data_IF_176229501674
#
_entry.id   IF_176229501674
#
_cell.length_a   1.000
_cell.length_b   1.000
_cell.length_c   1.000
_cell.angle_alpha   90.00
_cell.angle_beta   90.00
_cell.angle_gamma   90.00
#
_symmetry.space_group_name_H-M   'P 1'
#
loop_
_entity.id
_entity.type
_entity.pdbx_description
1 polymer ?
#
# COMPACT_ATOMS: atom_id res chain seq x y z
N UNK A 1 37.67 -2.27 -7.48
CA UNK A 1 36.50 -2.38 -6.77
C UNK A 1 35.84 -0.67 -6.09
N UNK A 2 34.67 -0.32 -6.39
CA UNK A 2 33.93 0.79 -6.13
C UNK A 2 33.58 1.08 -4.44
N UNK A 3 34.33 1.93 -4.09
CA UNK A 3 34.07 2.32 -2.22
C UNK A 3 32.62 1.98 -2.05
N UNK A 4 31.34 2.39 -2.84
CA UNK A 4 30.11 2.23 -2.85
C UNK A 4 29.50 0.94 -2.71
N UNK A 5 30.37 -0.01 -3.35
CA UNK A 5 29.78 -1.38 -3.80
C UNK A 5 30.51 -2.44 -2.38
N UNK A 6 31.75 -1.65 -1.97
CA UNK A 6 32.03 -2.66 -0.41
C UNK A 6 31.77 -2.50 0.44
N UNK A 7 30.96 -0.66 0.46
CA UNK A 7 29.91 -0.54 2.14
C UNK A 7 28.59 -1.24 1.81
N UNK A 8 28.32 -1.36 0.13
CA UNK A 8 27.00 -1.95 0.85
C UNK A 8 26.96 -3.63 1.35
N UNK A 9 28.24 -4.17 0.79
CA UNK A 9 28.38 -5.10 1.09
C UNK A 9 28.35 -5.46 2.40
N UNK A 10 29.17 -4.73 3.03
CA UNK A 10 29.25 -4.50 4.42
C UNK A 10 27.63 -4.41 5.18
N UNK A 11 27.38 -3.62 4.68
CA UNK A 11 25.75 -3.58 5.43
C UNK A 11 25.17 -4.48 5.29
N UNK A 12 25.11 -5.45 3.86
CA UNK A 12 24.38 -6.24 4.18
C UNK A 12 24.95 -7.36 5.19
N UNK A 13 26.50 -7.28 4.97
CA UNK A 13 26.66 -8.60 6.03
C UNK A 13 26.73 -8.56 7.64
N UNK A 14 26.63 -7.00 8.23
CA UNK A 14 26.02 -6.79 9.25
C UNK A 14 24.80 -7.31 9.43
N UNK A 15 23.77 -6.68 8.42
CA UNK A 15 21.89 -7.16 8.88
C UNK A 15 22.11 -8.70 8.73
N UNK A 16 22.60 -9.57 7.74
CA UNK A 16 22.37 -10.17 7.83
C UNK A 16 22.85 -11.39 9.33
N UNK A 17 24.15 -10.80 10.26
CA UNK A 17 24.01 -10.93 10.86
C UNK A 17 23.51 -10.74 12.15
N UNK A 18 22.74 -9.22 11.98
CA UNK A 18 22.23 -8.54 12.62
C UNK A 18 20.86 -9.72 12.87
N UNK A 19 20.56 -9.86 11.91
CA UNK A 19 18.82 -10.96 11.52
C UNK A 19 19.00 -12.58 12.64
N UNK A 20 20.18 -13.10 12.06
CA UNK A 20 20.60 -13.95 12.66
C UNK A 20 20.65 -14.35 14.59
N UNK A 21 21.17 -13.15 14.82
CA UNK A 21 21.23 -12.72 16.32
C UNK A 21 19.88 -12.64 16.35
N UNK A 22 18.92 -12.16 16.60
CA UNK A 22 17.80 -11.59 16.63
C UNK A 22 17.05 -12.74 16.60
N UNK A 23 17.05 -13.89 15.61
CA UNK A 23 16.55 -15.26 15.60
C UNK A 23 16.90 -16.10 16.66
N UNK A 24 18.05 -15.70 17.48
CA UNK A 24 17.72 -16.80 18.77
C UNK A 24 17.33 -17.01 19.90
N UNK A 25 17.04 -15.57 20.21
CA UNK A 25 16.43 -15.19 21.22
C UNK A 25 16.12 -13.59 21.42
N UNK A 26 15.29 -13.28 20.27
CA UNK A 26 14.43 -12.16 20.11
C UNK A 26 14.43 -11.05 20.85
N UNK A 27 13.61 -11.95 22.60
CA UNK A 27 13.22 -11.02 23.73
C UNK A 27 14.52 -10.64 24.36
N UNK A 28 15.71 -10.95 24.32
CA UNK A 28 17.12 -11.02 24.97
C UNK A 28 17.49 -9.87 23.95
N UNK A 29 17.72 -9.97 22.70
CA UNK A 29 18.50 -9.68 21.98
C UNK A 29 18.29 -8.55 21.46
N UNK A 30 16.99 -8.08 21.04
CA UNK A 30 16.39 -6.67 20.60
C UNK A 30 16.91 -5.77 21.35
N UNK A 31 16.87 -5.20 22.74
CA UNK A 31 17.34 -4.27 23.60
C UNK A 31 18.64 -4.25 23.12
N UNK A 32 19.66 -5.14 22.88
CA UNK A 32 21.13 -5.47 22.91
C UNK A 32 21.21 -4.81 21.86
N UNK A 33 20.54 -5.43 20.73
CA UNK A 33 20.52 -4.88 19.10
C UNK A 33 20.55 -3.29 18.84
N UNK A 34 19.51 -2.55 19.72
CA UNK A 34 19.20 -1.27 19.53
C UNK A 34 20.48 -0.45 20.60
N UNK A 35 20.63 -1.32 21.44
CA UNK A 35 21.77 -0.23 22.52
C UNK A 35 23.18 -0.39 21.35
N UNK A 36 23.22 -0.95 20.53
CA UNK A 36 24.74 -1.13 19.66
C UNK A 36 24.06 -0.15 18.58
N UNK A 37 23.12 -0.17 18.28
CA UNK A 37 22.68 0.69 17.01
C UNK A 37 22.57 2.31 17.34
N UNK A 38 22.59 2.73 18.69
CA UNK A 38 22.68 3.81 19.20
C UNK A 38 24.05 4.60 19.80
N UNK A 39 25.42 3.75 19.94
CA UNK A 39 26.46 3.65 19.67
C UNK A 39 27.11 3.96 18.25
N UNK A 40 26.40 3.30 17.63
CA UNK A 40 27.31 3.65 16.07
C UNK A 40 26.82 4.50 15.02
N UNK A 41 25.24 4.79 15.08
CA UNK A 41 24.39 5.45 14.60
C UNK A 41 24.82 6.83 14.71
N UNK A 42 24.32 8.19 14.38
CA UNK A 42 24.25 9.46 14.53
C UNK A 42 23.42 9.72 15.60
N UNK A 43 24.15 10.97 15.92
CA UNK A 43 22.90 11.37 17.17
C UNK A 43 22.09 12.37 16.26
N UNK A 44 20.76 11.34 16.82
CA UNK A 44 19.28 11.87 16.43
C UNK A 44 18.70 10.82 15.25
N UNK A 45 19.52 9.96 14.40
CA UNK A 45 19.23 8.96 13.65
C UNK A 45 17.79 8.68 13.86
N UNK A 46 16.67 8.83 13.15
CA UNK A 46 15.89 7.87 13.58
C UNK A 46 15.26 8.23 15.43
N UNK A 47 16.14 9.18 16.03
CA UNK A 47 15.28 9.00 17.20
C UNK A 47 14.26 9.12 17.81
N UNK A 48 13.65 9.83 17.47
CA UNK A 48 12.04 9.41 17.87
C UNK A 48 11.42 8.33 17.49
N UNK A 49 11.21 7.75 16.63
CA UNK A 49 11.21 6.04 16.46
C UNK A 49 12.03 5.57 17.38
N UNK A 50 12.98 5.27 17.31
CA UNK A 50 14.06 4.06 17.96
C UNK A 50 13.38 4.43 19.29
N UNK A 51 13.10 5.90 19.81
CA UNK A 51 12.26 5.82 21.71
C UNK A 51 11.20 5.08 21.84
N UNK A 52 10.51 5.28 20.95
CA UNK A 52 9.29 4.89 20.73
C UNK A 52 9.18 3.12 21.00
N UNK A 53 10.03 2.70 20.27
CA UNK A 53 9.92 1.38 19.71
C UNK A 53 10.71 0.63 21.18
N UNK A 54 11.49 1.74 21.84
CA UNK A 54 12.32 1.33 22.63
C UNK A 54 11.82 1.07 24.07
N UNK A 55 10.35 2.33 24.47
CA UNK A 55 9.23 2.50 25.35
C UNK A 55 8.58 1.24 25.23
N UNK A 56 7.74 0.82 24.22
CA UNK A 56 6.87 -0.42 23.96
C UNK A 56 7.96 -1.20 24.01
N UNK A 57 8.80 -1.92 23.99
CA UNK A 57 9.62 -3.39 23.99
C UNK A 57 9.85 -3.12 25.50
N UNK A 58 10.41 -2.24 26.41
CA UNK A 58 10.88 -2.36 27.75
C UNK A 58 9.41 -2.43 28.76
N UNK A 59 8.53 -1.98 28.52
CA UNK A 59 7.13 -1.85 28.78
C UNK A 59 6.80 -2.98 28.48
N UNK A 60 6.98 -4.21 27.93
CA UNK A 60 6.21 -5.12 26.80
C UNK A 60 4.09 -4.85 26.72
N UNK A 61 4.57 -3.84 26.19
CA UNK A 61 3.62 -3.10 25.25
C UNK A 61 2.86 -3.34 24.25
N UNK A 62 2.37 -2.93 23.86
CA UNK A 62 1.39 -3.88 22.69
C UNK A 62 1.78 -4.10 21.08
N UNK A 63 2.96 -3.45 21.05
CA UNK A 63 4.08 -3.71 19.69
C UNK A 63 5.12 -5.06 20.13
N UNK A 64 5.57 -4.82 21.42
CA UNK A 64 5.92 -6.14 22.15
C UNK A 64 5.18 -7.37 21.70
N UNK A 65 3.75 -7.20 21.56
CA UNK A 65 2.95 -8.72 21.36
C UNK A 65 3.19 -9.01 19.97
N UNK A 66 3.05 -7.40 19.04
CA UNK A 66 2.97 -7.42 17.74
C UNK A 66 4.09 -8.12 17.20
N UNK A 67 5.47 -7.78 17.31
CA UNK A 67 7.00 -8.42 17.25
C UNK A 67 7.12 -9.79 17.54
N UNK A 68 6.62 -9.91 18.62
CA UNK A 68 6.71 -11.47 18.67
C UNK A 68 5.95 -12.66 17.99
N UNK A 69 4.47 -12.35 17.38
CA UNK A 69 3.85 -13.05 16.56
C UNK A 69 4.68 -12.53 15.47
N UNK A 70 5.45 -11.77 14.62
CA UNK A 70 6.34 -12.10 13.66
C UNK A 70 7.29 -13.20 13.45
N UNK A 71 7.88 -13.97 14.79
CA UNK A 71 8.32 -14.72 15.06
C UNK A 71 7.56 -16.61 14.99
N UNK A 72 6.08 -16.08 14.55
CA UNK A 72 5.46 -17.16 14.17
C UNK A 72 5.20 -17.67 13.02
N UNK A 73 5.95 -16.51 11.82
CA UNK A 73 6.43 -16.85 10.63
C UNK A 73 7.42 -18.03 10.60
N UNK A 74 7.34 -18.29 8.84
CA UNK A 74 8.24 -19.08 8.21
C UNK A 74 9.98 -18.44 8.79
N UNK A 75 10.89 -18.92 9.14
CA UNK A 75 11.95 -18.30 9.55
C UNK A 75 12.99 -17.50 7.70
N UNK A 76 12.40 -17.95 6.97
CA UNK A 76 12.94 -18.10 5.70
C UNK A 76 11.92 -16.48 5.12
N UNK A 77 11.16 -16.88 5.46
CA UNK A 77 10.19 -15.75 4.91
C UNK A 77 10.09 -14.38 5.74
N UNK A 78 10.32 -14.63 7.07
CA UNK A 78 10.63 -13.41 7.78
C UNK A 78 11.39 -12.71 7.27
N UNK A 79 12.68 -13.59 7.70
CA UNK A 79 14.02 -13.09 7.12
C UNK A 79 13.99 -12.60 5.83
N UNK A 80 13.37 -12.78 4.72
CA UNK A 80 13.45 -12.33 3.50
C UNK A 80 12.63 -11.23 3.53
N UNK A 81 11.15 -11.05 3.78
CA UNK A 81 10.89 -9.76 4.10
C UNK A 81 11.09 -9.14 4.87
N UNK A 82 11.88 -8.85 5.99
CA UNK A 82 12.51 -7.94 6.70
C UNK A 82 13.83 -7.52 5.95
N UNK A 83 14.63 -8.09 5.21
CA UNK A 83 15.18 -8.10 4.35
C UNK A 83 15.31 -6.98 3.00
N UNK A 84 14.34 -7.03 2.26
CA UNK A 84 14.07 -6.36 1.03
C UNK A 84 12.81 -5.60 1.63
N UNK A 85 11.84 -5.38 2.51
CA UNK A 85 11.07 -4.31 2.57
C UNK A 85 11.89 -3.45 3.66
N UNK A 86 12.66 -3.56 4.46
CA UNK A 86 13.16 -2.99 5.73
C UNK A 86 14.36 -1.90 4.66
N UNK A 87 15.48 -3.23 4.45
CA UNK A 87 16.78 -2.74 3.99
C UNK A 87 16.50 -2.61 2.68
N UNK A 88 16.18 -2.99 1.49
CA UNK A 88 16.44 -2.59 0.26
C UNK A 88 15.48 -1.85 -0.13
N UNK A 89 13.97 -1.80 0.58
CA UNK A 89 13.13 -0.42 0.00
C UNK A 89 13.54 0.71 0.68
N UNK A 90 13.38 0.56 2.17
CA UNK A 90 13.34 1.61 3.03
C UNK A 90 14.93 2.08 3.54
N UNK A 91 15.78 1.97 3.32
CA UNK A 91 16.85 2.12 3.63
C UNK A 91 17.79 2.95 2.84
N UNK A 92 17.85 1.46 1.25
CA UNK A 92 19.16 1.97 0.32
C UNK A 92 18.22 2.62 -0.81
N UNK A 93 17.39 2.04 -1.02
CA UNK A 93 16.44 2.37 -2.00
C UNK A 93 16.10 4.19 -1.59
N UNK A 94 15.46 4.24 -0.62
CA UNK A 94 15.38 5.88 -0.20
C UNK A 94 16.34 6.61 -0.33
N UNK A 95 17.96 6.15 0.30
CA UNK A 95 19.00 7.09 0.12
C UNK A 95 19.36 7.05 -1.79
N UNK A 96 18.69 6.45 -2.45
CA UNK A 96 19.00 6.54 -3.78
C UNK A 96 17.86 7.39 -4.54
N UNK A 97 16.80 7.10 -3.88
CA UNK A 97 15.65 7.90 -4.38
C UNK A 97 15.90 9.64 -4.49
N UNK A 98 16.16 9.67 -3.09
CA UNK A 98 16.80 11.07 -2.89
C UNK A 98 17.57 11.66 -3.82
N UNK A 99 18.73 11.34 -4.16
CA UNK A 99 20.14 11.73 -4.76
C UNK A 99 19.90 11.59 -6.14
N UNK A 100 18.31 10.80 -6.91
CA UNK A 100 18.16 10.41 -8.04
C UNK A 100 17.05 11.52 -8.41
N UNK A 101 15.80 11.64 -7.12
CA UNK A 101 14.72 12.85 -7.28
C UNK A 101 15.40 14.37 -7.54
N UNK A 102 16.34 14.39 -6.81
CA UNK A 102 17.22 15.85 -7.16
C UNK A 102 18.41 15.84 -8.21
N UNK A 103 18.37 15.16 -8.58
CA UNK A 103 19.49 15.01 -9.94
C UNK A 103 18.47 15.11 -11.07
N UNK A 104 17.72 15.04 -10.90
CA UNK A 104 16.12 14.70 -12.15
C UNK A 104 15.37 15.54 -12.10
N UNK A 105 14.78 16.46 -11.08
CA UNK A 105 13.61 17.54 -10.40
C UNK A 105 12.92 16.45 -10.78
N UNK A 106 12.37 15.48 -10.56
CA UNK A 106 11.17 14.67 -10.04
C UNK A 106 10.75 13.83 -8.98
N UNK A 107 9.53 13.80 -8.59
CA UNK A 107 9.72 12.85 -7.72
C UNK A 107 10.05 11.26 -8.04
N UNK A 108 10.44 10.24 -6.95
CA UNK A 108 10.79 9.25 -7.35
C UNK A 108 10.34 7.91 -6.14
N UNK A 109 9.23 6.88 -6.29
CA UNK A 109 8.51 6.73 -5.96
C UNK A 109 9.29 5.42 -4.99
N UNK A 110 8.36 5.18 -3.55
CA UNK A 110 9.03 4.55 -2.65
C UNK A 110 8.58 2.59 -2.89
N UNK A 111 7.12 2.69 -4.24
CA UNK A 111 6.34 1.52 -4.41
C UNK A 111 5.79 2.19 -5.82
N UNK A 112 5.69 1.12 -6.56
CA UNK A 112 5.09 1.21 -7.55
C UNK A 112 4.00 0.13 -7.74
N UNK A 113 3.10 0.56 -7.58
CA UNK A 113 1.79 -0.27 -7.88
C UNK A 113 1.55 -1.13 -9.48
N UNK A 114 1.08 -2.02 -9.78
CA UNK A 114 1.03 -2.60 -11.17
C UNK A 114 -0.14 -3.55 -11.15
N UNK A 115 -0.78 -3.43 -11.76
CA UNK A 115 -1.88 -4.36 -12.71
C UNK A 115 -1.21 -5.32 -13.47
N UNK A 116 -1.12 -6.66 -12.89
CA UNK A 116 -0.75 -7.33 -14.42
C UNK A 116 -1.85 -7.77 -15.15
N UNK A 117 -3.07 -7.85 -15.22
CA UNK A 117 -4.18 -8.45 -15.78
C UNK A 117 -5.32 -7.03 -15.00
N UNK A 118 -6.56 -6.95 -16.20
CA UNK A 118 -7.81 -6.86 -15.70
C UNK A 118 -8.50 -7.45 -15.35
N UNK A 119 -8.11 -9.06 -15.69
CA UNK A 119 -9.13 -10.17 -15.62
C UNK A 119 -9.22 -10.46 -13.63
N UNK A 120 -10.50 -10.83 -13.34
CA UNK A 120 -11.16 -10.65 -12.33
C UNK A 120 -11.85 -12.35 -12.44
N UNK A 121 -12.24 -12.76 -11.09
CA UNK A 121 -12.69 -13.84 -11.38
C UNK A 121 -14.38 -13.61 -10.31
N UNK A 122 -14.25 -12.54 -9.83
CA UNK A 122 -15.77 -11.38 -9.08
C UNK A 122 -15.80 -10.52 -9.61
N UNK A 123 -17.36 -10.05 -9.50
CA UNK A 123 -17.76 -8.81 -10.02
C UNK A 123 -18.26 -8.03 -9.05
N UNK A 124 -17.44 -7.67 -8.14
CA UNK A 124 -17.79 -6.63 -7.12
C UNK A 124 -18.54 -5.11 -6.95
N UNK A 125 -19.54 -5.09 -6.52
CA UNK A 125 -20.35 -3.47 -6.56
C UNK A 125 -19.78 -2.36 -6.28
N UNK A 126 -19.53 -1.44 -6.88
CA UNK A 126 -18.49 -0.09 -6.74
C UNK A 126 -17.16 -0.76 -6.69
N UNK A 127 -16.60 -1.48 -7.37
CA UNK A 127 -15.49 -1.63 -7.75
C UNK A 127 -14.38 -0.75 -9.05
N UNK A 128 -13.52 0.02 -8.04
CA UNK A 128 -12.25 0.81 -8.85
C UNK A 128 -11.65 0.07 -10.59
N UNK A 129 -11.40 -1.24 -10.04
CA UNK A 129 -10.52 -1.53 -10.95
C UNK A 129 -11.09 -2.57 -12.27
N UNK A 130 -12.61 -2.72 -11.78
CA UNK A 130 -13.33 -3.19 -13.28
C UNK A 130 -14.13 -2.12 -14.27
N UNK A 131 -13.51 -0.71 -13.91
CA UNK A 131 -13.71 0.22 -15.22
C UNK A 131 -12.32 -0.02 -16.13
N UNK A 132 -11.64 -1.10 -15.92
CA UNK A 132 -10.50 -1.12 -16.84
C UNK A 132 -11.05 -2.40 -17.59
N UNK A 133 -12.15 -2.70 -17.56
CA UNK A 133 -12.80 -3.88 -18.01
C UNK A 133 -11.90 -5.34 -17.49
N UNK A 134 -11.45 -6.18 -18.60
CA UNK A 134 -11.65 -7.81 -17.94
C UNK A 134 -10.38 -8.77 -19.08
N UNK A 135 -9.84 -7.68 -20.47
CA UNK A 135 -8.97 -8.18 -21.27
C UNK A 135 -7.62 -7.74 -21.25
N UNK A 136 -7.66 -6.35 -20.83
CA UNK A 136 -5.75 -5.86 -20.74
C UNK A 136 -5.12 -6.64 -19.55
N UNK A 137 -3.38 -7.10 -20.14
CA UNK A 137 -2.96 -7.81 -18.94
C UNK A 137 -1.00 -7.18 -19.78
N UNK A 138 -0.22 -6.78 -19.13
CA UNK A 138 0.86 -6.35 -19.15
C UNK A 138 1.65 -8.11 -19.66
N UNK A 139 2.94 -8.16 -20.41
CA UNK A 139 3.22 -9.01 -20.53
C UNK A 139 4.27 -9.54 -19.36
N UNK A 140 4.99 -10.81 -19.29
CA UNK A 140 5.80 -10.69 -18.49
C UNK A 140 7.06 -10.45 -18.61
N UNK A 141 7.42 -9.76 -19.88
CA UNK A 141 8.59 -9.20 -19.54
C UNK A 141 8.46 -7.77 -19.95
N UNK A 142 7.18 -7.25 -19.92
CA UNK A 142 6.99 -5.70 -19.32
C UNK A 142 6.91 -5.52 -18.13
N UNK A 143 6.59 -6.48 -17.07
CA UNK A 143 6.72 -6.21 -15.78
C UNK A 143 8.30 -6.42 -15.11
N UNK A 144 8.89 -7.31 -16.05
CA UNK A 144 10.37 -7.76 -15.21
C UNK A 144 11.21 -6.09 -16.06
N UNK A 145 10.72 -5.86 -17.02
CA UNK A 145 11.42 -4.14 -17.12
C UNK A 145 10.84 -2.82 -16.21
N UNK A 146 9.71 -3.61 -15.73
CA UNK A 146 9.35 -2.08 -15.13
C UNK A 146 10.03 -2.11 -13.80
N UNK A 147 10.05 -3.44 -13.39
CA UNK A 147 10.62 -3.89 -12.45
C UNK A 147 12.24 -3.31 -12.23
N UNK A 148 13.27 -3.78 -13.18
CA UNK A 148 14.84 -3.66 -13.67
C UNK A 148 14.73 -1.75 -13.39
N UNK A 149 13.74 -1.22 -14.35
CA UNK A 149 13.90 0.11 -14.41
C UNK A 149 13.82 0.65 -12.82
N UNK A 150 12.82 0.20 -11.72
CA UNK A 150 12.69 0.72 -10.76
C UNK A 150 13.76 0.60 -9.80
N UNK A 151 14.35 -0.43 -9.85
CA UNK A 151 15.72 -1.00 -9.11
C UNK A 151 16.59 0.03 -9.37
N UNK A 152 17.00 0.45 -10.86
CA UNK A 152 17.61 1.37 -11.69
C UNK A 152 17.68 2.99 -10.64
N UNK A 153 16.26 3.00 -10.52
CA UNK A 153 16.00 4.18 -9.31
C UNK A 153 15.61 4.29 -7.99
N UNK A 154 15.54 2.78 -7.20
CA UNK A 154 16.02 2.58 -6.05
C UNK A 154 14.91 2.26 -5.36
N UNK A 155 13.55 1.87 -6.25
CA UNK A 155 12.49 1.30 -6.14
C UNK A 155 12.90 -0.29 -5.95
N UNK A 156 12.38 -0.57 -4.58
CA UNK A 156 11.92 -2.09 -3.99
C UNK A 156 10.67 -3.30 -4.35
N UNK A 157 9.80 -2.42 -3.40
CA UNK A 157 8.29 -2.65 -3.14
C UNK A 157 7.52 -2.33 -4.24
N UNK A 158 6.93 -3.62 -4.94
CA UNK A 158 6.05 -3.64 -5.60
C UNK A 158 4.76 -4.27 -5.35
N UNK A 159 3.05 -3.17 -5.35
CA UNK A 159 2.65 -4.20 -4.99
C UNK A 159 1.36 -4.10 -6.38
N UNK A 160 0.81 -5.65 -6.38
CA UNK A 160 0.00 -6.02 -7.36
C UNK A 160 -1.41 -5.48 -6.90
N UNK A 161 -2.36 -4.73 -8.20
CA UNK A 161 -3.48 -4.48 -7.89
C UNK A 161 -4.55 -5.12 -9.21
N UNK A 162 -4.94 -4.59 -9.96
CA UNK A 162 -5.94 -4.82 -10.82
C UNK A 162 -6.69 -6.44 -11.14
N UNK A 163 -8.00 -6.45 -11.90
CA UNK A 163 -8.69 -7.12 -11.80
C UNK A 163 -8.19 -8.22 -10.41
N UNK A 164 -8.22 -9.51 -10.74
CA UNK A 164 -7.12 -10.52 -9.72
C UNK A 164 -5.99 -10.85 -9.68
N UNK A 165 -4.65 -10.54 -9.37
CA UNK A 165 -3.65 -10.39 -9.73
C UNK A 165 -3.13 -12.10 -9.80
N UNK A 166 -3.83 -12.67 -9.10
CA UNK A 166 -3.58 -14.52 -8.50
C UNK A 166 -4.60 -15.18 -9.75
N UNK A 167 -5.25 -14.51 -11.04
CA UNK A 167 -5.50 -15.23 -12.08
C UNK A 167 -3.96 -15.65 -12.83
N UNK A 168 -3.54 -14.58 -12.81
CA UNK A 168 -1.52 -15.02 -13.14
C UNK A 168 -0.58 -15.73 -11.69
N UNK A 169 -1.42 -16.55 -11.11
CA UNK A 169 -0.05 -17.10 -10.08
C UNK A 169 0.83 -17.13 -10.71
N UNK A 170 1.40 -17.90 -11.80
CA UNK A 170 1.87 -18.20 -12.68
C UNK A 170 3.59 -17.69 -13.16
N UNK A 171 2.97 -16.28 -13.42
CA UNK A 171 3.61 -14.85 -13.49
C UNK A 171 4.09 -14.22 -12.17
N UNK A 172 3.06 -14.13 -11.88
CA UNK A 172 3.45 -13.73 -10.57
C UNK A 172 4.62 -13.80 -9.52
N UNK A 173 4.41 -15.35 -9.68
CA UNK A 173 5.36 -16.22 -8.95
C UNK A 173 6.66 -16.64 -9.33
N UNK A 174 6.76 -15.76 -10.72
CA UNK A 174 8.13 -16.22 -11.81
C UNK A 174 8.41 -14.52 -11.69
N UNK A 175 8.02 -13.76 -11.53
CA UNK A 175 8.48 -12.03 -11.51
C UNK A 175 9.54 -12.37 -10.02
N UNK A 176 8.60 -13.29 -9.29
CA UNK A 176 9.34 -13.28 -7.70
C UNK A 176 10.50 -13.78 -7.75
N UNK A 177 10.62 -14.88 -8.12
CA UNK A 177 12.23 -15.70 -9.02
C UNK A 177 13.11 -14.90 -9.35
N UNK A 178 12.92 -13.95 -10.30
CA UNK A 178 13.42 -13.51 -11.34
C UNK A 178 14.01 -11.94 -10.44
N UNK A 179 13.57 -11.17 -9.12
CA UNK A 179 13.91 -10.21 -8.46
C UNK A 179 13.71 -10.88 -6.79
N UNK A 180 14.53 -11.67 -6.77
CA UNK A 180 14.77 -11.87 -4.82
C UNK A 180 15.04 -11.01 -4.02
N UNK A 181 15.45 -9.64 -4.67
CA UNK A 181 15.88 -8.24 -3.82
C UNK A 181 14.71 -7.83 -3.63
N UNK A 182 13.36 -7.59 -4.61
CA UNK A 182 12.14 -6.61 -4.23
C UNK A 182 11.47 -7.54 -2.85
N UNK A 183 10.27 -6.89 -2.88
CA UNK A 183 9.17 -7.16 -1.94
C UNK A 183 7.69 -7.17 -2.61
N UNK A 184 7.03 -8.16 -2.54
CA UNK A 184 6.02 -8.22 -3.66
C UNK A 184 4.79 -7.99 -2.38
N UNK A 185 4.19 -7.16 -2.18
CA UNK A 185 2.29 -7.15 -2.08
C UNK A 185 1.71 -7.59 -3.39
N UNK A 186 0.82 -8.11 -2.81
CA UNK A 186 -0.32 -8.12 -3.90
C UNK A 186 -2.33 -7.80 -2.95
N UNK A 187 -2.89 -6.67 -3.57
CA UNK A 187 -4.06 -7.19 -2.88
C UNK A 187 -4.98 -8.07 -4.03
N UNK A 188 -5.74 -8.98 -3.63
CA UNK A 188 -6.28 -10.70 -3.82
C UNK A 188 -7.35 -10.22 -2.66
N UNK A 189 -8.54 -10.99 -3.72
CA UNK A 189 -9.66 -11.66 -3.35
C UNK A 189 -10.02 -12.75 -2.28
N UNK A 190 -8.16 -13.45 -2.19
CA UNK A 190 -8.53 -14.62 -1.34
C UNK A 190 -8.44 -16.08 -2.06
N UNK A 191 -10.14 -15.78 -3.03
CA UNK A 191 -10.24 -17.03 -3.64
C UNK A 191 -9.19 -17.81 -4.26
N UNK A 192 -8.86 -17.33 -4.84
CA UNK A 192 -7.36 -18.26 -5.39
C UNK A 192 -6.59 -18.72 -4.16
N UNK A 193 -6.28 -18.81 -3.42
CA UNK A 193 -5.26 -18.82 -2.08
C UNK A 193 -5.74 -20.71 -1.71
N UNK A 194 -4.61 -21.20 -2.42
CA UNK A 194 -4.71 -22.59 -2.26
C UNK A 194 -3.21 -23.01 -1.68
N UNK A 195 -3.69 -24.82 -1.20
CA UNK A 195 -2.17 -25.04 -0.59
C UNK A 195 -1.14 -24.99 -1.41
N UNK A 196 -1.13 -24.84 -3.20
CA UNK A 196 0.13 -25.10 -3.82
C UNK A 196 0.51 -23.56 -3.85
N UNK A 197 -0.15 -22.45 -3.90
CA UNK A 197 0.42 -21.09 -3.83
C UNK A 197 0.82 -21.05 -2.62
N UNK A 198 0.34 -21.61 -1.05
CA UNK A 198 1.02 -21.59 -0.20
C UNK A 198 2.68 -22.04 -0.38
N UNK A 199 2.99 -23.03 -1.18
CA UNK A 199 4.02 -23.73 -1.58
C UNK A 199 5.05 -23.07 -2.44
N UNK A 200 4.52 -22.46 -3.46
CA UNK A 200 5.04 -21.40 -3.60
C UNK A 200 5.66 -20.11 -3.35
N UNK A 201 4.79 -19.94 -2.43
CA UNK A 201 4.87 -18.39 -1.68
C UNK A 201 6.03 -19.11 -0.55
N UNK A 202 6.21 -19.88 0.25
CA UNK A 202 7.68 -20.83 1.08
C UNK A 202 8.79 -20.87 0.02
N UNK A 203 8.73 -20.68 -0.82
CA UNK A 203 9.52 -20.99 -1.99
C UNK A 203 10.42 -19.75 -2.55
N UNK A 204 9.71 -18.84 -2.89
CA UNK A 204 9.74 -17.67 -3.46
C UNK A 204 10.40 -16.65 -2.08
N UNK A 205 9.64 -16.77 -0.93
CA UNK A 205 9.82 -15.85 0.09
C UNK A 205 9.29 -14.35 -0.11
N UNK A 206 9.21 -13.76 -0.80
CA UNK A 206 9.12 -12.06 -0.94
C UNK A 206 8.21 -11.89 -1.37
N UNK A 207 7.06 -12.57 -1.52
CA UNK A 207 5.18 -11.93 -1.29
C UNK A 207 4.37 -12.31 -0.42
N UNK A 208 3.99 -11.33 -0.20
CA UNK A 208 2.28 -11.30 0.78
C UNK A 208 1.44 -10.74 0.41
N UNK A 209 0.26 -11.22 0.44
CA UNK A 209 -0.79 -10.59 0.28
C UNK A 209 -1.38 -10.12 1.53
N UNK A 210 -2.48 -8.88 0.68
CA UNK A 210 -3.44 -8.15 1.62
C UNK A 210 -4.94 -8.70 1.06
N UNK A 211 -5.33 -9.72 1.66
CA UNK A 211 -6.55 -10.21 1.50
C UNK A 211 -7.84 -9.02 1.90
N UNK A 212 -8.91 -9.23 0.73
CA UNK A 212 -9.83 -8.36 0.42
C UNK A 212 -10.61 -8.57 1.67
N UNK A 213 -11.06 -8.22 2.27
CA UNK A 213 -12.36 -8.28 3.65
C UNK A 213 -13.21 -7.27 4.04
N UNK A 214 -14.56 -7.02 3.63
CA UNK A 214 -15.34 -6.00 3.20
C UNK A 214 -16.45 -5.64 5.26
N UNK A 215 -15.80 -6.52 6.44
CA UNK A 215 -16.54 -6.82 7.33
C UNK A 215 -16.84 -8.29 7.17
N UNK A 216 -17.57 -8.71 8.47
CA UNK A 216 -18.69 -10.15 8.18
C UNK A 216 -19.23 -10.41 7.35
N UNK A 217 -19.55 -11.87 6.93
CA UNK A 217 -20.35 -12.46 6.13
C UNK A 217 -21.46 -11.12 5.19
N UNK A 218 -22.20 -10.84 5.97
CA UNK A 218 -23.52 -10.67 5.31
C UNK A 218 -22.61 -8.84 4.90
N UNK A 219 -21.75 -8.06 5.06
CA UNK A 219 -21.46 -6.81 4.65
C UNK A 219 -20.32 -7.39 3.53
N UNK A 220 -19.21 -8.54 3.73
CA UNK A 220 -18.33 -9.33 2.53
C UNK A 220 -19.44 -9.54 1.03
N UNK A 221 -20.40 -10.62 1.63
CA UNK A 221 -20.94 -11.35 0.56
C UNK A 221 -21.87 -10.08 -0.23
N UNK A 222 -21.98 -9.86 0.53
CA UNK A 222 -23.35 -8.83 -0.55
C UNK A 222 -22.67 -7.50 -1.16
N UNK A 223 -21.69 -7.65 -0.96
CA UNK A 223 -20.79 -6.53 -2.15
C UNK A 223 -19.79 -7.36 -3.27
N UNK A 224 -19.00 -8.75 -2.80
CA UNK A 224 -18.52 -9.33 -3.19
C UNK A 224 -18.79 -10.66 -3.71
N UNK A 225 -20.00 -11.06 -3.46
CA UNK A 225 -21.07 -12.12 -3.74
C UNK A 225 -20.83 -13.39 -2.94
N UNK A 226 -22.16 -14.48 -3.18
CA UNK A 226 -21.95 -15.53 -2.11
C UNK A 226 -20.91 -16.66 -1.74
N UNK A 227 -20.84 -16.37 -0.60
CA UNK A 227 -19.66 -17.43 -0.52
C UNK A 227 -18.08 -16.66 -0.37
N UNK A 228 -17.86 -15.62 -0.87
CA UNK A 228 -16.69 -15.12 -0.78
C UNK A 228 -16.35 -15.08 0.51
N UNK A 229 -16.95 -14.39 1.59
CA UNK A 229 -16.53 -14.71 3.06
C UNK A 229 -15.91 -15.87 3.38
N UNK A 230 -16.37 -17.34 3.13
CA UNK A 230 -15.54 -18.31 3.89
C UNK A 230 -14.75 -18.71 3.09
N UNK A 231 -14.59 -18.33 1.51
CA UNK A 231 -12.86 -18.75 0.95
C UNK A 231 -12.14 -17.26 1.48
N UNK A 232 -12.15 -16.23 1.70
CA UNK A 232 -11.58 -15.72 2.73
C UNK A 232 -10.55 -16.36 3.25
N UNK A 233 -11.84 -16.99 4.61
CA UNK A 233 -11.50 -17.61 5.63
C UNK A 233 -10.75 -18.65 5.65
N UNK A 234 -10.94 -19.69 4.83
CA UNK A 234 -10.27 -20.54 4.20
C UNK A 234 -8.88 -20.35 3.68
N UNK A 235 -8.23 -18.58 3.03
CA UNK A 235 -7.88 -18.75 2.88
C UNK A 235 -6.32 -17.88 3.87
N UNK A 236 -7.16 -17.66 4.81
CA UNK A 236 -5.99 -17.00 5.89
C UNK A 236 -5.99 -18.15 7.11
N UNK A 237 -6.96 -19.37 7.19
CA UNK A 237 -6.54 -20.46 7.65
C UNK A 237 -5.03 -21.11 6.71
N UNK A 238 -5.17 -21.18 6.05
CA UNK A 238 -4.08 -21.60 4.72
C UNK A 238 -2.42 -20.78 5.59
N UNK A 239 -2.74 -19.82 5.08
CA UNK A 239 -1.85 -18.41 5.34
C UNK A 239 -1.27 -18.90 6.71
N UNK A 240 -1.77 -18.84 7.67
CA UNK A 240 -1.86 -18.84 9.46
C UNK A 240 -1.42 -20.72 9.28
N UNK A 241 -1.71 -21.49 8.55
CA UNK A 241 -1.17 -22.92 9.00
C UNK A 241 0.55 -23.18 8.16
N UNK A 242 0.27 -22.29 7.06
CA UNK A 242 2.23 -22.51 6.76
C UNK A 242 2.56 -21.27 6.91
N UNK A 243 2.46 -20.55 8.37
CA UNK A 243 3.04 -19.53 8.86
C UNK A 243 3.47 -18.27 8.28
N UNK A 244 2.93 -18.33 7.00
CA UNK A 244 2.82 -17.25 5.62
C UNK A 244 2.25 -16.09 6.33
N UNK A 245 2.97 -14.74 6.08
CA UNK A 245 2.68 -13.47 6.31
C UNK A 245 1.56 -12.82 5.80
N UNK A 246 0.79 -12.33 6.13
CA UNK A 246 -0.45 -11.90 5.13
C UNK A 246 -1.09 -10.74 5.83
N UNK A 247 -1.54 -9.68 5.30
CA UNK A 247 -2.38 -8.58 5.98
C UNK A 247 -4.14 -8.72 5.47
N UNK A 248 -5.02 -7.70 5.84
CA UNK A 248 -6.64 -7.23 5.50
C UNK A 248 -5.95 -6.26 4.61
N UNK A 249 -6.98 -6.21 3.52
CA UNK A 249 -7.22 -4.38 3.06
C UNK A 249 -8.88 -4.50 2.73
N UNK A 250 -9.20 -3.43 3.40
CA UNK A 250 -11.07 -3.31 3.56
C UNK A 250 -11.43 -2.08 2.89
N UNK A 251 -12.59 -1.74 2.62
CA UNK A 251 -13.06 -0.71 2.06
C UNK A 251 -14.13 -0.38 3.17
N UNK A 252 -14.22 0.13 3.44
CA UNK A 252 -15.30 0.93 4.38
C UNK A 252 -16.12 1.72 3.66
N UNK A 253 -17.66 1.85 3.70
CA UNK A 253 -18.53 2.59 2.50
C UNK A 253 -19.41 3.07 3.77
N UNK A 254 -20.69 3.88 3.54
CA UNK A 254 -21.41 4.24 4.11
C UNK A 254 -22.35 2.91 5.08
N UNK A 255 -22.34 2.04 4.41
CA UNK A 255 -23.39 0.45 4.41
C UNK A 255 -22.61 -0.29 5.80
N UNK A 256 -21.33 -0.47 5.80
CA UNK A 256 -20.16 -1.42 6.49
C UNK A 256 -19.19 -0.44 7.29
N UNK A 257 -19.24 0.63 7.18
CA UNK A 257 -17.82 1.40 8.55
C UNK A 257 -18.27 0.96 9.98
N UNK A 258 -19.18 0.53 10.43
CA UNK A 258 -19.47 0.01 11.90
C UNK A 258 -18.61 -1.66 11.99
N UNK A 259 -18.95 -1.89 11.00
CA UNK A 259 -18.28 -3.40 11.14
C UNK A 259 -16.86 -3.25 11.57
N UNK A 260 -16.47 -2.52 10.01
CA UNK A 260 -14.69 -2.44 9.75
C UNK A 260 -14.27 -1.71 11.01
N UNK A 261 -14.95 -0.90 11.90
CA UNK A 261 -14.41 -0.17 13.11
C UNK A 261 -14.70 -0.60 14.08
N UNK A 262 -15.45 -2.11 14.50
CA UNK A 262 -15.47 -2.60 15.22
C UNK A 262 -15.01 -3.88 15.93
N UNK A 263 -14.68 -3.63 17.24
CA UNK A 263 -13.58 -4.28 18.14
C UNK A 263 -13.83 -5.63 17.82
N UNK A 264 -14.55 -6.40 17.28
CA UNK A 264 -14.97 -7.75 17.18
C UNK A 264 -14.11 -8.36 16.13
N UNK A 265 -14.55 -6.79 14.67
CA UNK A 265 -13.74 -7.18 13.63
C UNK A 265 -12.11 -7.09 13.73
N UNK A 266 -11.81 -6.50 14.50
CA UNK A 266 -10.21 -6.20 15.17
C UNK A 266 -9.84 -7.68 15.79
N UNK A 267 -10.49 -8.36 16.46
CA UNK A 267 -10.15 -9.07 17.03
C UNK A 267 -10.05 -10.84 16.20
N UNK A 268 -10.95 -10.85 14.88
CA UNK A 268 -11.29 -11.53 14.04
C UNK A 268 -9.92 -11.41 13.06
N UNK A 269 -9.61 -10.30 12.81
CA UNK A 269 -8.09 -10.08 11.86
C UNK A 269 -7.11 -10.49 12.57
N UNK A 270 -6.95 -10.37 13.77
CA UNK A 270 -5.97 -10.40 14.59
C UNK A 270 -5.72 -11.98 15.06
N UNK A 271 -7.09 -12.69 15.23
CA UNK A 271 -7.11 -14.07 15.52
C UNK A 271 -6.79 -15.00 15.00
N UNK A 272 -7.22 -14.34 13.24
CA UNK A 272 -6.87 -14.77 12.11
C UNK A 272 -5.48 -14.80 11.54
N UNK A 273 -4.42 -14.61 12.08
CA UNK A 273 -3.15 -13.98 12.20
C UNK A 273 -2.79 -13.26 11.11
N UNK A 274 -3.99 -11.92 10.84
CA UNK A 274 -3.05 -10.82 9.72
C UNK A 274 -2.11 -9.58 10.78
N UNK A 275 -1.30 -9.31 10.10
CA UNK A 275 -0.14 -8.36 10.71
C UNK A 275 -0.40 -7.15 10.12
N UNK A 276 -1.55 -6.70 9.42
CA UNK A 276 -1.54 -5.57 8.86
C UNK A 276 -3.13 -5.60 8.40
N UNK A 277 -3.42 -4.41 8.59
CA UNK A 277 -4.68 -4.19 7.82
C UNK A 277 -4.61 -2.30 6.73
N UNK A 278 -4.95 -2.53 5.66
CA UNK A 278 -5.51 -1.59 5.61
C UNK A 278 -6.82 -0.74 5.16
N UNK A 279 -6.77 0.40 5.32
CA UNK A 279 -8.53 0.81 5.17
C UNK A 279 -8.25 2.45 4.30
N UNK A 280 -9.04 1.13 3.24
CA UNK A 280 -9.44 2.72 2.47
C UNK A 280 -11.27 2.93 2.33
N UNK A 281 -11.23 4.08 2.17
CA UNK A 281 -13.11 4.41 2.29
C UNK A 281 -13.28 4.50 0.59
N UNK A 282 -14.51 4.01 0.22
CA UNK A 282 -15.12 4.05 -1.07
C UNK A 282 -14.32 5.14 -1.43
N UNK A 283 -14.01 5.14 -2.45
CA UNK A 283 -13.67 6.38 -4.04
C UNK A 283 -14.77 5.95 -5.04
N UNK A 284 -14.99 7.17 -5.60
CA UNK A 284 -15.97 7.87 -6.25
C UNK A 284 -15.69 7.26 -7.74
N UNK A 285 -15.32 6.34 -8.12
CA UNK A 285 -13.88 6.37 -9.58
C UNK A 285 -15.20 5.59 -10.72
N UNK A 286 -15.06 6.28 -12.06
CA UNK A 286 -15.86 6.01 -12.94
C UNK A 286 -16.80 5.95 -13.57
N UNK A 287 -17.70 5.96 -14.18
CA UNK A 287 -19.24 6.61 -14.17
C UNK A 287 -20.23 5.88 -14.05
N UNK A 288 -20.28 4.03 -13.52
CA UNK A 288 -20.37 3.57 -12.73
C UNK A 288 -20.45 3.51 -11.31
N UNK A 289 -19.81 4.80 -10.72
CA UNK A 289 -19.70 4.89 -9.50
C UNK A 289 -21.16 5.37 -7.96
N UNK A 290 -21.42 4.32 -7.56
CA UNK A 290 -22.30 4.29 -6.37
C UNK A 290 -22.54 5.33 -4.80
N UNK A 291 -22.61 6.88 -5.73
CA UNK A 291 -22.49 7.86 -4.99
C UNK A 291 -23.04 7.35 -3.44
N UNK A 292 -24.38 6.86 -3.02
CA UNK A 292 -24.72 6.46 -1.74
C UNK A 292 -23.71 5.48 -1.07
N UNK A 293 -22.41 4.94 -1.29
CA UNK A 293 -21.27 4.00 -0.66
C UNK A 293 -20.75 5.07 -0.31
N UNK A 294 -20.53 6.39 -0.44
CA UNK A 294 -19.69 7.42 0.15
C UNK A 294 -19.90 7.67 1.45
N UNK A 295 -19.03 7.65 2.59
CA UNK A 295 -18.88 7.93 3.85
C UNK A 295 -19.97 9.20 4.15
N UNK A 296 -20.22 9.66 5.00
CA UNK A 296 -21.11 11.05 5.39
C UNK A 296 -19.75 11.11 6.44
N UNK A 297 -19.54 12.58 6.92
CA UNK A 297 -18.39 13.03 7.31
C UNK A 297 -18.68 12.58 8.53
N UNK A 298 -20.06 11.98 9.76
CA UNK A 298 -19.82 12.00 11.12
C UNK A 298 -19.03 10.41 10.66
N UNK A 299 -19.68 9.50 10.13
CA UNK A 299 -19.53 7.90 9.39
C UNK A 299 -17.56 8.22 9.28
N UNK A 300 -17.08 9.13 8.73
CA UNK A 300 -15.66 9.19 8.41
C UNK A 300 -14.69 9.58 9.75
N UNK A 301 -15.32 10.71 10.41
CA UNK A 301 -15.14 11.03 11.61
C UNK A 301 -15.04 9.68 12.83
N UNK A 302 -16.44 9.09 12.94
CA UNK A 302 -16.16 7.35 13.64
C UNK A 302 -14.92 6.74 13.11
N UNK A 303 -14.63 6.20 11.86
CA UNK A 303 -14.17 5.30 11.50
C UNK A 303 -12.22 5.87 12.02
N UNK A 304 -12.56 7.37 11.49
CA UNK A 304 -10.48 7.80 12.04
C UNK A 304 -10.57 7.84 13.55
N UNK A 305 -11.77 7.97 14.27
CA UNK A 305 -11.26 8.02 16.06
C UNK A 305 -10.98 6.39 16.58
N UNK A 306 -11.92 5.43 15.76
CA UNK A 306 -11.64 3.97 15.91
C UNK A 306 -10.23 3.39 15.76
N UNK A 307 -10.25 3.51 14.80
CA UNK A 307 -8.89 3.39 13.96
C UNK A 307 -7.51 3.64 14.69
N UNK A 308 -7.96 4.98 15.12
CA UNK A 308 -6.87 5.66 16.39
C UNK A 308 -6.43 5.14 17.52
N UNK A 309 -7.36 4.58 17.87
CA UNK A 309 -8.17 3.84 19.39
C UNK A 309 -7.19 2.85 19.16
N UNK A 310 -7.45 2.05 18.20
CA UNK A 310 -6.81 0.35 17.91
C UNK A 310 -5.16 0.30 17.77
N UNK A 311 -4.49 1.06 17.44
CA UNK A 311 -3.72 1.65 17.70
C UNK A 311 -3.00 1.62 18.67
N UNK A 312 -3.58 1.60 20.18
CA UNK A 312 -3.22 2.01 21.39
C UNK A 312 -3.41 0.46 22.05
N UNK A 313 -4.57 0.01 21.38
CA UNK A 313 -5.30 -1.03 22.30
C UNK A 313 -5.28 -2.50 21.72
N UNK A 314 -4.87 -2.86 20.07
CA UNK A 314 -5.12 -4.25 19.39
C UNK A 314 -3.61 -4.12 18.68
N UNK A 315 -3.30 -5.50 19.00
CA UNK A 315 -1.57 -5.48 18.35
C UNK A 315 -2.00 -5.99 16.98
N UNK A 316 -2.00 -4.56 15.92
CA UNK A 316 -1.79 -4.92 14.63
C UNK A 316 -2.22 -4.09 13.82
N UNK A 317 -1.01 -4.08 12.99
CA UNK A 317 -0.35 -2.90 12.49
C UNK A 317 -1.31 -2.19 11.39
N UNK A 318 -1.97 -1.12 11.71
CA UNK A 318 -3.36 -0.31 10.64
C UNK A 318 -2.91 0.99 9.95
N UNK A 319 -3.03 0.76 8.88
CA UNK A 319 -3.06 1.95 7.89
C UNK A 319 -4.16 2.61 7.05
N UNK A 320 -4.41 3.78 7.76
CA UNK A 320 -5.86 4.48 6.63
C UNK A 320 -5.48 5.22 5.88
N UNK A 321 -5.65 4.77 4.28
CA UNK A 321 -5.24 5.25 3.15
C UNK A 321 -5.49 6.52 2.85
N UNK A 322 -6.74 7.39 4.09
CA UNK A 322 -7.28 8.62 3.82
C UNK A 322 -6.76 9.61 5.15
N UNK A 323 -6.91 9.08 5.83
CA UNK A 323 -7.02 9.82 7.11
C UNK A 323 -5.55 9.84 8.07
N UNK A 324 -4.64 9.13 7.20
CA UNK A 324 -3.30 8.68 8.03
C UNK A 324 -2.44 10.14 7.28
N UNK A 325 -2.64 10.91 6.14
CA UNK A 325 -2.09 11.53 5.37
C UNK A 325 -1.39 12.61 6.32
N UNK A 326 -1.56 12.68 7.90
CA UNK A 326 -0.54 13.79 8.18
C UNK A 326 1.26 12.89 9.19
N UNK A 327 0.85 11.72 8.77
CA UNK A 327 2.09 10.98 8.99
C UNK A 327 2.55 10.77 8.21
N UNK A 328 2.60 11.30 6.39
CA UNK A 328 3.22 11.19 5.49
C UNK A 328 3.22 12.47 4.35
N UNK A 329 2.54 13.33 5.47
CA UNK A 329 2.65 15.07 4.96
C UNK A 329 2.01 15.44 3.85
N UNK A 330 0.53 14.40 3.51
CA UNK A 330 -0.25 14.73 1.96
C UNK A 330 -0.24 14.05 1.39
N UNK A 331 -0.52 13.96 0.25
CA UNK A 331 -0.80 13.00 -0.81
C UNK A 331 0.22 12.13 -1.49
N UNK A 332 0.52 10.80 -1.50
CA UNK A 332 1.57 10.32 -1.49
C UNK A 332 1.64 9.91 -3.12
N UNK A 333 0.66 9.65 -3.77
CA UNK A 333 0.33 9.97 -5.34
C UNK A 333 1.12 10.49 -6.34
N UNK A 334 1.24 10.47 -7.22
CA UNK A 334 2.24 11.31 -8.80
C UNK A 334 3.40 10.90 -8.24
N UNK A 335 3.67 9.53 -7.78
CA UNK A 335 5.51 9.42 -7.82
C UNK A 335 6.29 9.93 -6.15
N UNK A 336 5.22 10.56 -5.67
CA UNK A 336 6.09 11.22 -4.26
C UNK A 336 6.17 9.69 -3.41
N UNK A 337 5.83 8.75 -3.56
CA UNK A 337 5.55 7.84 -2.80
C UNK A 337 5.37 6.47 -3.78
N UNK A 338 4.55 6.56 -4.04
CA UNK A 338 3.87 5.85 -5.54
C UNK A 338 3.90 6.40 -7.02
N UNK A 339 3.59 5.19 -7.68
CA UNK A 339 3.06 5.52 -8.82
C UNK A 339 1.92 4.17 -9.29
N UNK A 340 0.53 4.26 -10.18
CA UNK A 340 0.52 3.34 -10.73
C UNK A 340 0.85 2.92 -12.16
N UNK A 341 1.09 2.04 -12.54
CA UNK A 341 0.53 1.34 -14.09
C UNK A 341 -0.39 0.11 -14.35
N UNK A 342 -1.10 0.50 -15.42
CA UNK A 342 -2.40 -0.18 -15.30
C UNK A 342 -2.01 -1.41 -15.91
N UNK A 343 -3.08 -2.32 -16.50
CA UNK A 343 -2.80 -3.94 -17.45
C UNK A 343 -2.60 -3.09 -18.73
N UNK A 344 -3.00 -1.99 -19.24
CA UNK A 344 -2.73 -1.98 -20.71
C UNK A 344 -1.10 -1.58 -20.68
N UNK A 345 -0.64 -0.75 -19.34
CA UNK A 345 0.64 0.25 -19.46
C UNK A 345 0.55 1.61 -19.50
N UNK A 346 -0.68 2.05 -18.86
CA UNK A 346 -0.60 3.51 -19.22
C UNK A 346 0.00 4.19 -17.73
N UNK A 347 0.76 5.13 -17.69
CA UNK A 347 1.17 5.17 -15.95
C UNK A 347 0.66 6.48 -15.31
N UNK A 348 -0.01 6.30 -14.08
CA UNK A 348 -1.20 6.70 -13.24
C UNK A 348 -0.51 7.26 -12.43
N UNK A 349 -0.87 8.65 -11.71
CA UNK A 349 0.07 8.96 -10.38
C UNK A 349 -0.71 8.41 -9.27
N UNK A 350 -2.23 7.66 -9.55
CA UNK A 350 -2.35 7.37 -8.34
C UNK A 350 -3.68 5.95 -8.73
N UNK A 351 -4.04 4.80 -7.79
CA UNK A 351 -5.20 3.88 -8.46
C UNK A 351 -6.66 3.97 -8.88
N UNK A 352 -6.75 5.43 -8.02
CA UNK A 352 -8.34 5.83 -8.22
C UNK A 352 -7.79 6.84 -9.16
N UNK A 353 -6.76 7.30 -9.77
CA UNK A 353 -6.98 8.71 -10.86
C UNK A 353 -6.41 7.81 -12.00
N UNK A 354 -7.68 7.37 -12.97
CA UNK A 354 -7.24 6.65 -14.30
C UNK A 354 -7.41 7.77 -15.20
N UNK A 355 -6.37 8.61 -15.45
CA UNK A 355 -5.81 9.65 -16.20
C UNK A 355 -4.24 9.57 -16.52
N UNK A 356 -3.74 9.51 -17.52
CA UNK A 356 -2.78 9.24 -18.05
C UNK A 356 -2.04 10.26 -19.49
N UNK A 357 -0.91 10.73 -19.27
CA UNK A 357 -0.13 11.13 -20.36
C UNK A 357 1.20 10.52 -21.23
N UNK A 358 1.08 9.48 -20.05
CA UNK A 358 2.59 8.26 -21.09
C UNK A 358 1.71 6.99 -20.69
N UNK A 359 2.24 6.04 -21.16
CA UNK A 359 2.45 4.36 -21.84
C UNK A 359 4.26 4.01 -21.30
N UNK A 360 4.43 3.23 -20.36
CA UNK A 360 5.35 2.11 -20.50
C UNK A 360 6.10 1.46 -21.53
N UNK A 361 4.99 1.06 -22.75
CA UNK A 361 5.43 0.35 -23.28
C UNK A 361 5.98 1.52 -24.59
N UNK A 362 6.05 2.83 -24.63
CA UNK A 362 6.75 3.85 -25.53
C UNK A 362 8.08 4.50 -24.62
N UNK A 363 7.79 4.56 -22.99
CA UNK A 363 8.41 6.30 -22.13
C UNK A 363 9.39 4.92 -20.93
N UNK A 364 10.27 5.29 -20.36
CA UNK A 364 11.10 4.79 -19.45
C UNK A 364 10.36 5.28 -18.53
N UNK A 365 10.24 4.35 -17.11
CA UNK A 365 9.97 4.76 -15.68
C UNK A 365 10.64 6.30 -15.40
N UNK A 366 11.36 6.62 -15.75
CA UNK A 366 12.23 7.74 -15.25
C UNK A 366 11.93 8.68 -16.08
N UNK A 367 11.00 8.80 -17.36
CA UNK A 367 10.74 9.79 -18.64
C UNK A 367 9.17 9.65 -18.13
N UNK A 368 8.45 8.91 -17.70
CA UNK A 368 7.08 8.93 -16.81
C UNK A 368 6.73 9.76 -15.90
N UNK A 369 8.03 9.80 -14.83
CA UNK A 369 7.86 10.49 -13.31
C UNK A 369 8.46 11.95 -14.04
N UNK A 370 9.00 12.29 -15.06
CA UNK A 370 9.48 13.59 -15.62
C UNK A 370 8.41 14.01 -16.37
N UNK A 371 7.03 12.73 -16.52
CA UNK A 371 5.91 13.42 -17.74
C UNK A 371 5.08 14.30 -17.53
N UNK A 372 4.59 15.34 -18.16
CA UNK A 372 3.69 16.90 -17.43
C UNK A 372 2.68 16.34 -16.35
N UNK A 373 1.76 15.27 -16.33
CA UNK A 373 1.25 14.67 -15.26
C UNK A 373 1.89 14.70 -13.54
N UNK A 374 2.87 14.07 -13.72
CA UNK A 374 4.06 13.82 -12.59
C UNK A 374 4.49 15.04 -12.31
N UNK A 375 5.05 15.95 -13.41
CA UNK A 375 5.21 17.36 -12.50
C UNK A 375 4.51 18.68 -12.18
N UNK A 376 3.36 17.70 -12.53
CA UNK A 376 1.94 18.73 -12.05
C UNK A 376 1.69 18.44 -10.81
N UNK A 377 1.92 17.36 -10.30
CA UNK A 377 2.18 16.45 -8.83
C UNK A 377 3.28 17.22 -8.07
N UNK A 378 4.38 16.79 -8.48
CA UNK A 378 5.62 17.28 -7.82
C UNK A 378 5.48 18.73 -7.42
N UNK A 379 4.98 19.44 -8.76
CA UNK A 379 5.15 20.88 -8.15
C UNK A 379 4.22 21.81 -7.02
N UNK A 380 3.01 20.93 -7.02
CA UNK A 380 1.68 21.59 -6.50
C UNK A 380 1.38 20.57 -5.03
N UNK A 381 2.17 19.60 -4.75
CA UNK A 381 1.91 18.92 -3.63
C UNK A 381 2.74 19.58 -2.26
N UNK A 382 2.25 19.59 -1.21
CA UNK A 382 0.66 19.06 -0.32
C UNK A 382 -0.01 19.91 -1.11
N UNK A 383 -0.86 19.25 -1.74
CA UNK A 383 -2.38 20.19 -1.88
C UNK A 383 -3.33 20.83 -0.87
N UNK A 384 -3.37 20.63 0.19
CA UNK A 384 -4.04 20.74 1.57
C UNK A 384 -3.27 20.88 2.56
N UNK A 385 -2.73 22.43 3.70
CA UNK A 385 -2.82 22.07 4.88
C UNK A 385 -2.62 21.19 5.81
N UNK A 386 -4.56 20.96 5.66
CA UNK A 386 -5.05 20.50 6.36
C UNK A 386 -5.05 18.55 5.76
N UNK A 387 -4.46 17.76 6.76
CA UNK A 387 -3.97 16.69 6.22
C UNK A 387 -5.24 15.56 6.42
N UNK A 388 -6.38 16.12 6.97
CA UNK A 388 -7.63 15.28 6.52
C UNK A 388 -8.30 15.67 5.17
N UNK A 389 -7.32 16.40 4.64
CA UNK A 389 -8.14 16.74 3.15
C UNK A 389 -7.23 16.77 1.87
N UNK A 390 -6.46 15.38 2.03
CA UNK A 390 -4.58 15.14 1.38
C UNK A 390 -5.09 15.11 -0.21
N UNK A 391 -6.21 14.69 -0.97
CA UNK A 391 -6.45 13.89 -2.17
C UNK A 391 -7.15 15.30 -2.89
N UNK A 392 -6.16 15.25 -4.18
CA UNK A 392 -6.61 16.26 -5.31
C UNK A 392 -8.08 16.04 -5.95
N UNK A 393 -8.32 14.88 -6.29
CA UNK A 393 -9.57 14.39 -6.60
C UNK A 393 -10.55 14.82 -5.74
N UNK A 394 -10.56 14.10 -4.44
CA UNK A 394 -11.59 14.05 -3.46
C UNK A 394 -11.89 15.13 -3.00
N UNK A 395 -10.96 15.51 -1.56
CA UNK A 395 -11.26 16.66 -1.23
C UNK A 395 -11.06 18.42 -1.36
N UNK A 396 -9.99 18.05 -2.41
CA UNK A 396 -9.73 19.58 -3.16
C UNK A 396 -10.27 19.75 -4.43
N UNK A 397 -11.58 20.14 -4.40
CA UNK A 397 -12.35 20.00 -5.32
C UNK A 397 -11.75 21.37 -6.72
N UNK A 398 -11.61 20.50 -7.95
CA UNK A 398 -11.35 21.44 -8.98
C UNK A 398 -9.73 20.73 -8.82
N UNK A 399 -9.03 20.89 -8.09
CA UNK A 399 -7.45 20.18 -8.46
C UNK A 399 -6.59 19.03 -9.66
N UNK A 400 -7.41 17.89 -9.06
CA UNK A 400 -7.63 17.20 -10.00
C UNK A 400 -7.49 17.45 -11.53
N UNK A 401 -8.74 18.35 -12.10
CA UNK A 401 -9.22 19.09 -13.34
C UNK A 401 -8.17 19.56 -13.79
N UNK A 402 -7.59 20.73 -12.41
CA UNK A 402 -6.90 21.29 -13.17
C UNK A 402 -5.27 20.71 -13.43
N UNK A 403 -4.68 19.55 -13.22
CA UNK A 403 -3.73 19.05 -13.25
C UNK A 403 -3.79 18.05 -14.52
N UNK A 404 -5.19 17.71 -15.23
CA UNK A 404 -5.27 16.43 -16.06
C UNK A 404 -5.18 17.51 -17.55
N UNK A 405 -6.12 19.12 -17.25
CA UNK A 405 -6.19 19.78 -18.26
C UNK A 405 -4.63 20.56 -18.48
N UNK A 406 -3.77 20.71 -18.04
CA UNK A 406 -2.44 21.22 -17.84
C UNK A 406 -1.70 19.85 -18.37
N UNK A 407 -1.57 19.09 -18.21
CA UNK A 407 -0.79 17.78 -18.67
C UNK A 407 -1.00 17.20 -20.13
N UNK A 408 -2.15 17.70 -20.28
CA UNK A 408 -3.12 16.96 -21.29
C UNK A 408 -3.24 15.23 -21.28
N UNK A 409 -3.46 14.86 -20.07
CA UNK A 409 -4.05 13.49 -19.89
C UNK A 409 -5.17 13.45 -20.17
N UNK A 410 -5.11 12.08 -20.69
CA UNK A 410 -6.10 11.63 -21.08
C UNK A 410 -6.97 10.56 -20.03
N UNK A 411 -8.23 9.89 -20.16
CA UNK A 411 -9.05 8.95 -19.53
C UNK A 411 -8.23 7.45 -19.81
N UNK A 412 -7.95 6.74 -18.78
CA UNK A 412 -7.52 5.79 -19.02
C UNK A 412 -8.52 4.17 -18.58
N UNK A 413 -9.99 4.70 -18.52
CA UNK A 413 -10.74 3.74 -18.64
C UNK A 413 -11.43 3.43 -19.56
N UNK A 414 -11.01 3.37 -20.97
CA UNK A 414 -11.11 3.17 -22.57
C UNK A 414 -12.74 2.33 -22.66
N UNK A 415 -13.56 1.23 -21.67
CA UNK A 415 -14.64 0.83 -22.00
C UNK A 415 -15.19 1.88 -21.61
N UNK A 416 -15.50 2.80 -20.42
CA UNK A 416 -16.51 3.84 -20.18
C UNK A 416 -15.71 5.40 -19.57
N UNK A 417 -15.19 5.93 -20.62
CA UNK A 417 -14.54 7.21 -20.58
C UNK A 417 -15.14 8.09 -19.75
N UNK A 418 -14.29 8.87 -18.38
CA UNK A 418 -14.84 9.33 -17.60
C UNK A 418 -14.62 10.95 -18.16
N UNK A 419 -15.01 11.98 -18.33
CA UNK A 419 -14.47 13.07 -18.19
C UNK A 419 -14.28 13.79 -16.83
N UNK A 420 -13.03 14.93 -16.98
CA UNK A 420 -12.59 14.94 -15.21
C UNK A 420 -13.70 15.79 -14.98
N UNK A 421 -14.92 16.96 -15.85
CA UNK A 421 -15.79 17.53 -15.18
C UNK A 421 -16.66 16.69 -15.01
N UNK A 422 -16.61 15.79 -15.15
CA UNK A 422 -18.17 14.55 -14.60
C UNK A 422 -17.48 13.84 -13.01
N UNK A 423 -16.03 13.70 -12.98
CA UNK A 423 -15.28 12.97 -11.76
C UNK A 423 -15.82 15.06 -11.07
N UNK A 424 -15.50 15.54 -11.48
CA UNK A 424 -15.82 16.90 -10.52
C UNK A 424 -17.48 16.79 -9.62
N UNK A 425 -17.99 16.74 -10.35
CA UNK A 425 -19.07 16.71 -10.45
C UNK A 425 -19.85 16.18 -8.98
N UNK A 426 -19.49 14.53 -9.08
CA UNK A 426 -19.56 13.75 -8.00
C UNK A 426 -18.37 14.26 -6.74
N UNK A 427 -17.51 14.40 -6.92
CA UNK A 427 -16.31 14.97 -6.01
C UNK A 427 -16.77 15.88 -4.76
N UNK A 428 -17.03 17.31 -5.21
CA UNK A 428 -17.56 18.38 -5.18
C UNK A 428 -18.03 18.42 -3.90
N UNK A 429 -19.68 17.73 -3.56
CA UNK A 429 -20.63 17.81 -2.67
C UNK A 429 -19.74 16.84 -1.29
N UNK A 430 -19.05 16.30 -1.55
CA UNK A 430 -18.37 15.34 -0.90
C UNK A 430 -17.40 16.07 -0.70
N UNK A 431 -16.05 16.69 -0.72
CA UNK A 431 -15.50 17.88 -0.41
C UNK A 431 -15.72 18.66 0.41
N UNK A 432 -17.06 19.21 -0.17
CA UNK A 432 -17.89 20.51 0.80
C UNK A 432 -18.05 20.10 1.96
N UNK A 433 -18.85 18.67 2.14
CA UNK A 433 -19.87 18.67 3.58
C UNK A 433 -18.78 17.92 4.54
N UNK A 434 -17.25 17.34 3.81
CA UNK A 434 -16.59 16.55 4.76
C UNK A 434 -16.05 17.70 5.27
N UNK A 435 -15.20 19.16 4.46
CA UNK A 435 -14.63 19.97 4.60
C UNK A 435 -14.65 20.54 6.77
N UNK A 436 -16.06 21.24 7.20
CA UNK A 436 -15.88 21.30 8.19
C UNK A 436 -15.85 20.46 9.50
N UNK A 437 -15.81 19.19 9.45
CA UNK A 437 -15.72 18.00 10.18
C UNK A 437 -14.29 17.89 10.41
N UNK A 438 -13.41 17.95 8.95
CA UNK A 438 -12.37 18.11 8.63
C UNK A 438 -11.65 19.26 9.67
N UNK A 439 -11.58 20.16 9.10
CA UNK A 439 -11.30 21.49 10.14
C UNK A 439 -11.43 21.44 11.79
N UNK A 440 -12.50 21.02 11.96
CA UNK A 440 -12.73 20.63 13.87
C UNK A 440 -12.10 19.59 14.22
N UNK A 441 -11.62 18.62 13.11
CA UNK A 441 -10.55 17.35 13.87
C UNK A 441 -9.22 17.82 13.72
N UNK A 442 -9.18 18.76 12.96
CA UNK A 442 -7.40 18.89 12.60
C UNK A 442 -7.42 20.34 13.51
N UNK A 443 -8.51 21.00 14.15
CA UNK A 443 -8.01 22.02 15.24
C UNK A 443 -7.86 21.10 16.23
N UNK A 444 -8.43 20.45 16.95
CA UNK A 444 -8.35 19.40 17.59
C UNK A 444 -7.30 18.73 18.15
N UNK A 445 -6.49 18.38 17.05
CA UNK A 445 -5.12 17.91 17.24
C UNK A 445 -3.94 19.18 17.40
N UNK A 446 -4.12 19.99 17.16
CA UNK A 446 -3.49 21.15 17.55
C UNK A 446 -3.47 21.42 19.28
N UNK A 447 -4.65 21.53 20.14
CA UNK A 447 -4.14 21.39 21.18
C UNK A 447 -3.72 20.27 22.27
#
# INVERSE_FOLDING_TARGET
MNFSSLQSSVQKFGMNQALKYLEKDPETNIPKLMNLVDKVMPEGWYGSQRKLIREQIDEKGIWYDYILKLYDLDAGVRQTVFKNFIFNASLNGSTKQEELSEKYNCNIPWAVLLDPTSACNLHCTGCWAAEYGHQLNLSLDDIDSIIRQGKELGTYMYIYTGGEPLTRKKDVIKICEMHPDCAFLSFTNGTLIDEEFCQDMLRVKNFVPAISLEGFETANDSRRGDGCYNSVKRAMELLKKHKLPFGISTCYTSVNYKDIASDEFFDLMIDAGALFCWFFHYMPVGNGAVKELLPTPEQRAYVYHQIRKFRSEKPIFTMDFQNDAQYVGGCIAGGRRYLHINAKGDVEPCVFIHYSNCSIHNTTLLDALRSPLFQAYHDNQPFNENMLRPCPMLENAGRIQELVKQSKAVNTDYESPEDVDHLLEKTAPYAKNWKPMADKLWDEQKK
#
